data_IF_908084936191
#
_entry.id   IF_908084936191
#
_cell.length_a   1.000
_cell.length_b   1.000
_cell.length_c   1.000
_cell.angle_alpha   90.00
_cell.angle_beta   90.00
_cell.angle_gamma   90.00
#
_symmetry.space_group_name_H-M   'P 1'
#
loop_
_entity.id
_entity.type
_entity.pdbx_description
1 polymer ?
#
# COMPACT_ATOMS: atom_id res chain seq x y z
N UNK A 1 81.42 -9.71 -3.05
CA UNK A 1 79.81 -9.38 -2.93
C UNK A 1 79.44 -10.62 -3.39
N UNK A 2 79.01 -11.70 -2.88
CA UNK A 2 77.96 -12.54 -3.48
C UNK A 2 76.90 -12.16 -2.84
N UNK A 3 75.96 -11.89 -4.51
CA UNK A 3 74.20 -11.63 -4.79
C UNK A 3 73.41 -13.26 -4.75
N UNK A 4 72.93 -13.23 -3.09
CA UNK A 4 71.88 -14.18 -2.87
C UNK A 4 70.79 -14.21 -3.98
N UNK A 5 70.37 -15.06 -4.83
CA UNK A 5 69.40 -15.44 -5.61
C UNK A 5 67.99 -15.92 -5.04
N UNK A 6 66.89 -14.92 -4.98
CA UNK A 6 65.67 -15.38 -4.11
C UNK A 6 64.88 -16.29 -5.22
N UNK A 7 64.52 -17.75 -4.37
CA UNK A 7 63.98 -18.40 -4.83
C UNK A 7 62.46 -18.09 -5.17
N UNK A 8 61.75 -18.37 -6.08
CA UNK A 8 60.07 -17.64 -6.30
C UNK A 8 59.27 -18.47 -5.34
N UNK A 9 58.42 -17.54 -4.80
CA UNK A 9 57.44 -17.74 -3.73
C UNK A 9 56.04 -18.72 -4.67
N UNK A 10 55.72 -19.95 -4.37
CA UNK A 10 54.61 -20.29 -5.06
C UNK A 10 53.44 -19.78 -4.65
N UNK A 11 52.80 -20.13 -5.91
CA UNK A 11 51.10 -19.02 -5.26
C UNK A 11 50.12 -19.87 -4.47
N UNK A 12 49.58 -18.89 -4.10
CA UNK A 12 48.27 -19.87 -2.58
C UNK A 12 47.71 -20.51 -3.37
N UNK A 13 47.63 -21.89 -2.91
CA UNK A 13 46.85 -22.49 -3.68
C UNK A 13 45.29 -22.00 -2.87
N UNK A 14 44.72 -21.97 -4.28
CA UNK A 14 43.31 -22.14 -3.64
C UNK A 14 42.53 -23.09 -2.88
N UNK A 15 41.59 -23.16 -2.23
CA UNK A 15 41.28 -24.02 -0.87
C UNK A 15 40.11 -24.57 -1.90
N UNK A 16 39.88 -26.26 -1.95
CA UNK A 16 38.83 -26.48 -2.33
C UNK A 16 37.13 -26.33 -2.88
N UNK A 17 36.71 -25.89 -3.36
CA UNK A 17 35.45 -25.78 -3.26
C UNK A 17 34.66 -26.29 -2.41
N UNK A 18 33.96 -26.26 -1.58
CA UNK A 18 33.04 -26.60 -0.66
C UNK A 18 32.22 -27.29 -1.28
N UNK A 19 31.55 -28.82 -0.47
CA UNK A 19 31.00 -29.65 -1.51
C UNK A 19 29.84 -29.22 -1.73
N UNK A 20 28.91 -28.87 -2.87
CA UNK A 20 27.83 -28.71 -3.08
C UNK A 20 26.63 -29.25 -1.62
N UNK A 21 25.61 -28.44 -1.47
CA UNK A 21 24.82 -29.10 -0.60
C UNK A 21 24.17 -30.56 -1.65
N UNK A 22 23.25 -31.54 -0.91
CA UNK A 22 22.36 -32.19 -2.05
C UNK A 22 21.07 -31.96 -1.58
N UNK A 23 20.31 -32.05 -2.55
CA UNK A 23 18.59 -31.48 -2.96
C UNK A 23 18.27 -31.84 -1.29
N UNK A 24 18.71 -33.43 -0.87
CA UNK A 24 17.61 -33.78 0.03
C UNK A 24 17.97 -33.08 1.77
N UNK A 25 19.41 -32.37 1.28
CA UNK A 25 19.49 -31.65 2.84
C UNK A 25 19.12 -30.65 2.67
N UNK A 26 19.27 -29.56 1.24
CA UNK A 26 18.21 -28.38 1.19
C UNK A 26 17.01 -28.72 1.48
N UNK A 27 16.32 -29.79 1.47
CA UNK A 27 14.50 -29.83 1.84
C UNK A 27 14.63 -30.17 2.97
N UNK A 28 15.80 -30.62 3.71
CA UNK A 28 15.45 -31.04 5.23
C UNK A 28 15.69 -29.62 5.88
N UNK A 29 16.75 -29.14 5.62
CA UNK A 29 16.82 -27.40 6.40
C UNK A 29 15.62 -26.61 5.94
N UNK A 30 15.36 -26.53 4.39
CA UNK A 30 14.28 -25.50 4.50
C UNK A 30 12.81 -25.79 5.10
N UNK A 31 12.22 -27.25 5.47
CA UNK A 31 11.54 -27.76 6.32
C UNK A 31 11.55 -26.94 7.38
N UNK A 32 12.81 -27.28 8.03
CA UNK A 32 13.13 -26.83 9.72
C UNK A 32 13.22 -25.18 9.44
N UNK A 33 13.87 -24.57 9.16
CA UNK A 33 12.95 -22.74 8.65
C UNK A 33 11.84 -22.54 8.73
N UNK A 34 11.28 -23.08 7.47
CA UNK A 34 9.95 -23.03 7.20
C UNK A 34 8.88 -23.41 8.78
N UNK A 35 8.81 -24.36 9.08
CA UNK A 35 8.27 -24.80 10.54
C UNK A 35 8.29 -23.94 11.79
N UNK A 36 9.67 -23.44 11.98
CA UNK A 36 10.53 -23.02 13.10
C UNK A 36 9.59 -20.81 12.58
N UNK A 37 9.42 -20.64 11.54
CA UNK A 37 8.96 -19.27 10.93
C UNK A 37 7.27 -19.13 10.92
N UNK A 38 7.09 -20.31 10.80
CA UNK A 38 5.36 -20.60 11.20
C UNK A 38 5.23 -20.42 12.43
N UNK A 39 6.38 -20.99 13.05
CA UNK A 39 5.43 -21.11 14.85
C UNK A 39 5.85 -20.08 15.43
N UNK A 40 6.97 -19.45 14.90
CA UNK A 40 7.55 -17.84 15.95
C UNK A 40 7.40 -16.31 15.04
N UNK A 41 7.17 -16.50 14.05
CA UNK A 41 6.79 -15.52 13.33
C UNK A 41 8.10 -14.77 13.34
N UNK A 42 9.36 -14.85 13.05
CA UNK A 42 10.57 -14.24 13.62
C UNK A 42 11.04 -13.76 12.06
N UNK A 43 10.55 -12.99 11.22
CA UNK A 43 10.93 -12.60 9.97
C UNK A 43 12.65 -12.76 9.64
N UNK A 44 13.39 -11.68 10.80
CA UNK A 44 14.37 -11.16 10.40
C UNK A 44 15.73 -13.06 10.85
N UNK A 45 15.11 -13.96 11.53
CA UNK A 45 15.73 -15.12 11.84
C UNK A 45 15.25 -16.13 10.38
N UNK A 46 14.46 -15.89 9.73
CA UNK A 46 14.11 -17.05 8.96
C UNK A 46 15.17 -16.83 7.72
N UNK A 47 14.91 -15.35 7.35
CA UNK A 47 16.08 -14.74 6.64
C UNK A 47 17.70 -15.12 6.32
N UNK A 48 17.83 -14.98 7.65
CA UNK A 48 19.47 -15.17 7.80
C UNK A 48 19.50 -16.99 8.30
N UNK A 49 18.92 -17.65 8.31
CA UNK A 49 18.82 -19.13 8.39
C UNK A 49 18.66 -19.56 7.05
N UNK A 50 18.07 -19.01 5.71
CA UNK A 50 18.23 -18.89 4.29
C UNK A 50 19.09 -19.12 3.73
N UNK A 51 19.99 -17.89 4.05
CA UNK A 51 21.49 -17.14 3.84
C UNK A 51 22.16 -18.02 4.25
N UNK A 52 21.96 -18.62 5.75
CA UNK A 52 23.38 -19.63 5.86
C UNK A 52 23.39 -20.72 5.83
N UNK A 53 22.35 -21.47 4.68
CA UNK A 53 21.89 -22.42 3.94
C UNK A 53 23.12 -22.47 2.79
N UNK A 54 23.72 -21.40 2.31
CA UNK A 54 24.66 -21.10 1.46
C UNK A 54 24.76 -22.26 -0.03
N UNK A 55 22.67 -22.02 -0.41
CA UNK A 55 22.71 -23.31 -1.14
C UNK A 55 21.87 -22.20 -2.24
N UNK A 56 22.33 -21.18 -2.77
CA UNK A 56 21.87 -20.19 -3.96
C UNK A 56 21.18 -21.07 -5.18
N UNK A 57 22.03 -21.88 -5.71
CA UNK A 57 21.86 -22.79 -7.27
C UNK A 57 20.59 -23.82 -6.48
N UNK A 58 20.28 -23.93 -5.28
CA UNK A 58 19.07 -24.66 -5.22
C UNK A 58 18.09 -24.16 -3.79
N UNK A 59 17.63 -23.01 -4.32
CA UNK A 59 16.43 -22.44 -3.48
C UNK A 59 15.18 -22.50 -4.25
N UNK A 60 15.16 -23.45 -5.31
CA UNK A 60 14.11 -23.56 -5.86
C UNK A 60 13.83 -24.26 -5.03
N UNK A 61 14.40 -25.55 -4.75
CA UNK A 61 13.61 -26.33 -3.00
C UNK A 61 13.05 -26.00 -2.09
N UNK A 62 13.84 -24.83 -2.28
CA UNK A 62 13.21 -24.14 -0.41
C UNK A 62 12.06 -23.84 -1.15
N UNK A 63 11.63 -23.14 -2.48
CA UNK A 63 10.21 -22.60 -2.46
C UNK A 63 9.40 -23.67 -2.87
N UNK A 64 9.37 -24.66 -3.43
CA UNK A 64 8.89 -25.75 -3.81
C UNK A 64 8.18 -26.75 -2.27
N UNK A 65 9.40 -26.46 -1.04
CA UNK A 65 9.27 -27.37 -0.07
C UNK A 65 8.27 -26.27 0.96
N UNK A 66 8.34 -25.05 0.53
CA UNK A 66 7.43 -23.94 1.56
C UNK A 66 6.17 -24.04 1.26
N UNK A 67 6.03 -23.81 -0.71
CA UNK A 67 4.65 -24.00 -1.17
C UNK A 67 4.06 -25.85 -0.54
N UNK A 68 4.61 -26.65 -0.70
CA UNK A 68 4.50 -28.27 -0.07
C UNK A 68 3.37 -27.95 0.59
N UNK A 69 4.62 -27.45 1.86
CA UNK A 69 4.22 -27.59 3.37
C UNK A 69 3.15 -27.01 3.65
N UNK A 70 2.78 -26.14 3.00
CA UNK A 70 1.71 -24.75 3.24
C UNK A 70 0.55 -24.57 2.53
N UNK A 71 0.22 -25.40 1.50
CA UNK A 71 -0.95 -25.15 0.52
C UNK A 71 -2.11 -25.74 1.58
N UNK A 72 -1.68 -26.43 1.87
CA UNK A 72 -3.33 -27.58 2.77
C UNK A 72 -3.42 -26.89 4.31
N UNK A 73 -2.46 -25.91 4.95
CA UNK A 73 -3.12 -25.07 6.15
C UNK A 73 -3.58 -24.32 5.92
N UNK A 74 -3.74 -23.13 7.02
CA UNK A 74 -4.56 -22.03 7.23
C UNK A 74 -4.42 -20.95 6.42
N UNK A 75 -5.08 -20.29 5.84
CA UNK A 75 -5.23 -19.06 5.32
C UNK A 75 -3.85 -18.19 5.65
N UNK A 76 -3.95 -18.27 6.79
CA UNK A 76 -2.49 -17.22 8.07
C UNK A 76 -1.18 -17.69 7.58
N UNK A 77 -0.88 -19.46 7.75
CA UNK A 77 0.46 -20.01 6.85
C UNK A 77 0.30 -19.95 5.23
N UNK A 78 -0.23 -19.78 4.40
CA UNK A 78 0.03 -19.19 3.28
C UNK A 78 0.55 -17.67 3.29
N UNK A 79 -0.19 -16.80 3.67
CA UNK A 79 0.02 -15.57 3.54
C UNK A 79 1.37 -15.67 4.15
N UNK A 80 1.98 -16.28 5.26
CA UNK A 80 3.04 -15.92 5.77
C UNK A 80 4.24 -16.42 5.09
N UNK A 81 4.06 -17.71 4.52
CA UNK A 81 4.86 -18.36 3.66
C UNK A 81 4.81 -17.08 2.86
N UNK A 82 4.07 -16.59 2.05
CA UNK A 82 3.83 -15.89 0.65
C UNK A 82 4.64 -14.67 1.35
N UNK A 83 4.60 -13.90 1.95
CA UNK A 83 5.68 -12.90 3.11
C UNK A 83 7.18 -13.39 3.17
N UNK A 84 7.48 -14.52 3.36
CA UNK A 84 8.36 -15.06 3.58
C UNK A 84 9.24 -15.11 2.03
N UNK A 85 8.63 -15.28 0.80
CA UNK A 85 9.00 -15.37 -0.29
C UNK A 85 9.13 -14.16 -0.88
N UNK A 86 8.14 -13.39 -0.60
CA UNK A 86 8.50 -11.80 -0.96
C UNK A 86 9.84 -11.14 -0.15
N UNK A 87 10.17 -11.45 0.97
CA UNK A 87 11.24 -10.35 1.81
C UNK A 87 12.68 -11.19 1.37
N UNK A 88 12.41 -12.40 0.99
CA UNK A 88 13.77 -13.04 0.28
C UNK A 88 14.15 -12.49 -0.53
N UNK A 89 12.97 -12.27 -2.23
CA UNK A 89 13.21 -11.48 -2.99
C UNK A 89 13.63 -10.39 -3.12
N UNK A 90 13.25 -9.70 -2.33
CA UNK A 90 13.35 -7.79 -1.78
C UNK A 90 14.45 -7.72 -1.03
N UNK A 91 15.16 -8.74 -0.34
CA UNK A 91 16.51 -9.13 0.61
C UNK A 91 17.65 -9.35 -0.82
N UNK A 92 17.34 -9.77 -1.52
CA UNK A 92 18.08 -10.64 -3.09
C UNK A 92 18.82 -11.43 -2.61
N UNK A 93 18.27 -12.35 -1.71
CA UNK A 93 18.92 -13.35 -1.12
C UNK A 93 17.96 -14.90 -1.64
N UNK A 94 16.66 -14.76 -2.15
CA UNK A 94 15.73 -15.88 -3.31
C UNK A 94 15.94 -14.90 -4.69
N UNK A 95 16.92 -15.32 -6.32
CA UNK A 95 16.72 -14.94 -7.32
C UNK A 95 15.72 -15.49 -7.63
N UNK A 96 15.05 -14.47 -8.62
CA UNK A 96 13.59 -14.85 -9.61
C UNK A 96 13.79 -15.89 -10.64
N UNK A 97 14.91 -16.26 -11.15
CA UNK A 97 15.06 -17.57 -11.26
C UNK A 97 14.83 -18.83 -10.50
N UNK A 98 15.09 -18.47 -9.57
CA UNK A 98 14.58 -19.53 -8.06
C UNK A 98 13.25 -19.97 -7.75
N UNK A 99 12.91 -18.39 -7.59
CA UNK A 99 11.35 -18.19 -7.45
C UNK A 99 10.94 -19.09 -8.61
N UNK A 100 10.91 -18.78 -9.60
CA UNK A 100 9.81 -19.06 -10.59
C UNK A 100 9.99 -20.84 -10.94
N UNK A 101 11.44 -21.08 -10.90
CA UNK A 101 11.23 -22.77 -10.75
C UNK A 101 10.92 -23.42 -9.71
N UNK A 102 10.98 -23.22 -8.62
CA UNK A 102 10.34 -24.19 -7.52
C UNK A 102 8.86 -23.80 -7.28
N UNK A 103 8.53 -22.76 -7.90
CA UNK A 103 6.57 -22.19 -8.21
C UNK A 103 6.33 -23.41 -9.61
N UNK A 104 7.45 -23.67 -10.98
CA UNK A 104 6.99 -24.42 -11.67
C UNK A 104 6.66 -25.44 -11.76
N UNK A 105 7.54 -26.31 -11.19
CA UNK A 105 7.51 -27.60 -10.06
C UNK A 105 5.87 -28.00 -9.59
N UNK A 106 5.17 -27.04 -8.72
CA UNK A 106 3.77 -27.03 -8.41
C UNK A 106 3.31 -26.68 -9.50
N UNK A 107 3.74 -25.66 -10.38
CA UNK A 107 1.62 -25.27 -11.12
C UNK A 107 1.91 -26.23 -12.05
N UNK A 108 2.99 -27.38 -12.37
CA UNK A 108 3.24 -28.38 -13.36
C UNK A 108 1.98 -29.63 -13.01
N UNK A 109 1.93 -29.82 -11.92
CA UNK A 109 1.25 -31.16 -11.33
C UNK A 109 -0.27 -29.99 -10.61
N UNK A 110 -0.70 -29.03 -10.43
CA UNK A 110 -1.76 -28.59 -9.84
C UNK A 110 -3.06 -29.08 -10.50
N UNK A 111 -3.28 -28.95 -11.89
CA UNK A 111 -4.50 -29.57 -12.28
C UNK A 111 -5.12 -31.23 -11.18
N UNK A 112 -3.53 -31.88 -10.70
CA UNK A 112 -4.27 -33.24 -10.62
C UNK A 112 -4.44 -32.92 -9.32
N UNK A 113 -3.53 -32.09 -8.59
CA UNK A 113 -3.93 -31.70 -7.31
C UNK A 113 -4.96 -31.31 -6.61
N UNK A 114 -5.68 -30.60 -7.71
CA UNK A 114 -6.94 -30.09 -7.60
C UNK A 114 -8.46 -30.91 -7.61
N UNK A 115 -8.04 -32.46 -7.82
CA UNK A 115 -8.79 -33.50 -7.58
C UNK A 115 -9.20 -33.58 -6.20
N UNK A 116 -7.71 -33.82 -5.13
CA UNK A 116 -7.63 -33.69 -3.73
C UNK A 116 -8.28 -32.31 -2.70
N UNK A 117 -7.81 -31.19 -3.20
CA UNK A 117 -7.61 -29.92 -3.38
C UNK A 117 -8.39 -28.63 -4.02
N UNK A 118 -9.50 -28.69 -3.96
CA UNK A 118 -10.63 -28.11 -4.48
C UNK A 118 -10.34 -26.64 -4.49
N UNK A 119 -9.72 -26.03 -3.95
CA UNK A 119 -9.55 -24.39 -3.80
C UNK A 119 -8.16 -24.07 -3.87
N UNK A 120 -7.40 -25.37 -4.63
CA UNK A 120 -5.98 -25.19 -5.03
C UNK A 120 -5.77 -23.83 -5.29
N UNK A 121 -6.47 -23.39 -6.30
CA UNK A 121 -5.99 -22.15 -7.11
C UNK A 121 -5.96 -21.29 -6.60
N UNK A 122 -6.83 -20.65 -5.72
CA UNK A 122 -6.91 -19.48 -4.27
C UNK A 122 -6.02 -19.65 -3.50
N UNK A 123 -5.79 -21.28 -3.27
CA UNK A 123 -4.51 -21.51 -2.04
C UNK A 123 -3.04 -21.30 -2.94
N UNK A 124 -2.52 -21.23 -3.90
CA UNK A 124 -1.60 -20.79 -4.57
C UNK A 124 -1.74 -19.40 -4.92
N UNK A 125 -3.17 -18.43 -4.81
CA UNK A 125 -2.64 -17.23 -5.04
C UNK A 125 -2.85 -16.62 -3.57
N UNK A 126 -2.87 -17.06 -2.65
CA UNK A 126 -2.77 -16.70 -1.21
C UNK A 126 -1.11 -16.17 -1.42
N UNK A 127 -0.53 -17.51 -1.67
CA UNK A 127 1.52 -17.44 -1.55
C UNK A 127 2.25 -16.88 -2.63
N UNK A 128 1.17 -16.58 -3.40
CA UNK A 128 1.88 -16.30 -4.74
C UNK A 128 1.49 -14.30 -4.32
N UNK A 129 0.16 -13.94 -4.02
CA UNK A 129 0.27 -12.66 -4.15
C UNK A 129 0.85 -11.77 -3.54
N UNK A 130 1.68 -12.21 -2.09
CA UNK A 130 2.41 -11.08 -2.08
C UNK A 130 3.58 -10.77 -2.33
N UNK A 131 4.03 -11.69 -3.84
CA UNK A 131 5.46 -11.15 -4.15
C UNK A 131 4.98 -10.11 -5.41
N UNK A 132 4.43 -9.48 -5.26
CA UNK A 132 3.82 -8.80 -6.07
C UNK A 132 3.66 -7.11 -5.25
N UNK A 133 4.08 -7.46 -4.19
CA UNK A 133 4.05 -5.79 -3.17
C UNK A 133 5.62 -5.05 -3.46
N UNK A 134 5.89 -4.06 -3.17
CA UNK A 134 6.86 -3.42 -3.41
C UNK A 134 8.10 -3.79 -2.95
N UNK A 135 8.96 -4.08 -4.08
CA UNK A 135 10.38 -4.45 -4.24
C UNK A 135 10.02 -6.25 -4.58
N UNK A 136 9.36 -6.69 -5.09
CA UNK A 136 9.08 -7.98 -5.27
C UNK A 136 9.37 -8.19 -6.89
N UNK A 137 8.34 -8.85 -7.19
CA UNK A 137 8.20 -9.04 -8.80
C UNK A 137 7.07 -8.28 -9.71
N UNK A 138 7.99 -7.64 -10.51
CA UNK A 138 6.89 -6.78 -11.44
C UNK A 138 5.67 -7.33 -12.12
N UNK A 139 4.29 -7.32 -12.09
CA UNK A 139 3.03 -8.08 -12.45
C UNK A 139 2.95 -8.87 -13.71
N UNK A 140 3.37 -7.89 -14.99
CA UNK A 140 3.78 -8.22 -15.98
C UNK A 140 4.18 -9.79 -16.38
N UNK A 141 5.56 -9.86 -15.46
CA UNK A 141 7.05 -10.55 -15.71
C UNK A 141 6.29 -11.86 -14.88
N UNK A 142 5.42 -11.06 -13.24
CA UNK A 142 5.31 -12.78 -12.49
C UNK A 142 3.61 -13.45 -13.49
N UNK A 143 3.29 -13.05 -13.90
CA UNK A 143 1.48 -13.20 -14.51
C UNK A 143 2.41 -14.21 -15.74
N UNK A 144 2.86 -13.66 -16.91
CA UNK A 144 3.84 -14.73 -17.70
C UNK A 144 4.66 -15.39 -17.28
N UNK A 145 4.78 -15.45 -16.29
CA UNK A 145 5.98 -16.68 -16.11
C UNK A 145 4.79 -17.89 -14.99
N UNK A 146 4.19 -17.57 -14.16
CA UNK A 146 3.51 -18.79 -13.63
C UNK A 146 2.58 -19.23 -14.62
N UNK A 147 2.05 -18.15 -15.61
CA UNK A 147 1.09 -19.11 -16.89
C UNK A 147 1.46 -20.25 -17.58
N UNK A 148 2.65 -20.00 -18.08
CA UNK A 148 3.36 -20.99 -18.93
C UNK A 148 3.17 -22.29 -18.45
N UNK A 149 3.11 -23.22 -17.20
CA UNK A 149 3.08 -24.39 -16.85
C UNK A 149 1.37 -24.54 -17.54
N UNK A 150 0.38 -23.53 -17.18
CA UNK A 150 -0.86 -23.72 -16.92
C UNK A 150 -1.47 -22.94 -18.25
N UNK A 151 -0.90 -22.59 -19.42
CA UNK A 151 -1.39 -22.33 -20.56
C UNK A 151 -2.00 -23.68 -21.32
N UNK A 152 -0.97 -25.05 -21.14
CA UNK A 152 -1.49 -26.23 -22.00
C UNK A 152 -2.89 -26.50 -21.30
N UNK A 153 -2.70 -25.96 -20.06
CA UNK A 153 -4.19 -27.17 -19.61
C UNK A 153 -5.13 -25.98 -19.09
N UNK A 154 -5.56 -25.02 -19.76
CA UNK A 154 -6.38 -23.96 -19.43
C UNK A 154 -6.70 -23.70 -18.50
N UNK A 155 -5.84 -23.49 -17.07
CA UNK A 155 -5.87 -23.06 -15.93
C UNK A 155 -5.01 -21.77 -15.70
N UNK A 156 -4.58 -21.72 -16.47
CA UNK A 156 -3.67 -19.68 -16.38
C UNK A 156 -4.42 -18.66 -15.92
N UNK A 157 -6.01 -18.69 -16.80
CA UNK A 157 -6.25 -17.57 -16.05
C UNK A 157 -7.32 -18.11 -14.69
N UNK A 158 -7.29 -19.14 -14.64
CA UNK A 158 -8.15 -19.22 -13.62
C UNK A 158 -7.48 -19.15 -12.12
N UNK A 159 -5.89 -18.92 -12.15
CA UNK A 159 -5.02 -18.71 -10.97
C UNK A 159 -4.65 -17.08 -11.36
N UNK A 160 -4.47 -16.24 -12.02
CA UNK A 160 -4.46 -15.17 -12.57
C UNK A 160 -6.21 -14.33 -11.51
N UNK A 161 -7.18 -14.34 -11.98
CA UNK A 161 -8.10 -14.71 -11.51
C UNK A 161 -8.09 -14.35 -10.11
N UNK A 162 -8.25 -15.47 -9.30
CA UNK A 162 -7.51 -15.87 -7.81
C UNK A 162 -6.66 -14.47 -7.31
N UNK A 163 -4.94 -14.48 -8.09
CA UNK A 163 -4.44 -13.87 -7.78
C UNK A 163 -5.16 -11.81 -7.94
N UNK A 164 -5.44 -11.71 -9.00
CA UNK A 164 -6.24 -10.19 -9.26
C UNK A 164 -7.07 -9.76 -7.71
N UNK A 165 -8.26 -10.85 -7.47
CA UNK A 165 -9.03 -10.42 -6.46
C UNK A 165 -8.78 -10.00 -5.53
N UNK A 166 -7.69 -11.64 -4.77
CA UNK A 166 -6.34 -11.08 -3.38
C UNK A 166 -5.85 -9.71 -3.62
N UNK A 167 -5.14 -9.09 -4.70
CA UNK A 167 -5.31 -7.99 -4.67
C UNK A 167 -5.85 -6.82 -4.51
N UNK A 168 -7.61 -6.93 -5.01
CA UNK A 168 -8.04 -6.24 -4.58
C UNK A 168 -8.99 -6.58 -3.24
N UNK A 169 -8.44 -7.05 -2.62
CA UNK A 169 -8.60 -6.90 -0.79
C UNK A 169 -7.44 -6.32 -0.61
N UNK A 170 -6.50 -5.72 -0.82
CA UNK A 170 -5.32 -4.55 -0.73
C UNK A 170 -5.32 -3.59 -1.19
N UNK A 171 -5.78 -3.00 -2.19
CA UNK A 171 -5.88 -2.21 -3.30
C UNK A 171 -7.30 -1.98 -3.90
N UNK A 172 -7.63 -1.11 -4.74
CA UNK A 172 -8.72 -0.97 -5.44
C UNK A 172 -8.76 -1.63 -6.61
N UNK A 173 -10.42 -2.03 -7.53
CA UNK A 173 -10.33 -2.76 -8.18
C UNK A 173 -9.42 -1.88 -9.76
N UNK A 174 -9.77 -0.46 -9.45
CA UNK A 174 -9.24 0.21 -10.68
C UNK A 174 -7.74 0.56 -10.49
N UNK A 175 -7.18 0.48 -9.30
CA UNK A 175 -5.78 0.37 -9.22
C UNK A 175 -4.94 -1.37 -9.99
N UNK A 176 -5.75 -2.18 -9.84
CA UNK A 176 -5.04 -3.28 -9.99
C UNK A 176 -5.41 -3.64 -11.16
N UNK A 177 -6.08 -2.69 -11.65
CA UNK A 177 -7.01 -3.08 -13.37
C UNK A 177 -5.91 -1.77 -14.19
N UNK A 178 -5.17 -1.15 -13.39
CA UNK A 178 -3.93 -0.31 -13.69
C UNK A 178 -2.84 -0.50 -13.72
N UNK A 179 -2.33 -1.24 -13.04
CA UNK A 179 -1.54 -2.38 -12.46
C UNK A 179 -1.49 -3.25 -13.96
N UNK A 180 -2.74 -4.12 -14.01
CA UNK A 180 -2.26 -4.87 -15.34
C UNK A 180 -2.24 -4.79 -16.66
N UNK A 181 -2.81 -3.26 -16.91
CA UNK A 181 -3.04 -2.46 -17.91
C UNK A 181 -1.44 -1.99 -18.44
N UNK A 182 -0.75 -1.45 -17.44
CA UNK A 182 0.67 -0.87 -16.91
C UNK A 182 1.50 -1.80 -17.82
N UNK A 183 1.45 -3.61 -17.20
CA UNK A 183 2.11 -4.19 -17.20
C UNK A 183 1.67 -4.88 -18.63
N UNK A 184 1.17 -4.37 -19.21
CA UNK A 184 0.60 -4.72 -21.06
C UNK A 184 -0.03 -6.22 -20.90
N UNK A 185 -0.61 -6.83 -20.14
CA UNK A 185 -1.41 -7.69 -19.99
C UNK A 185 -2.96 -7.76 -20.91
N UNK A 186 -2.85 -8.94 -21.60
CA UNK A 186 -3.90 -9.24 -22.33
C UNK A 186 -4.71 -10.72 -21.60
N UNK A 187 -5.92 -10.67 -21.65
CA UNK A 187 -6.96 -12.17 -21.23
C UNK A 187 -6.42 -13.29 -22.31
N UNK A 188 -6.20 -12.44 -23.73
CA UNK A 188 -6.32 -12.99 -24.94
C UNK A 188 -5.23 -14.07 -25.04
N UNK A 189 -4.25 -13.58 -24.08
CA UNK A 189 -3.03 -14.06 -23.67
C UNK A 189 -2.77 -15.79 -22.97
N UNK A 190 -4.04 -15.56 -22.07
CA UNK A 190 -3.90 -16.74 -20.59
C UNK A 190 -5.05 -17.47 -20.90
N UNK A 191 -5.90 -17.08 -21.78
CA UNK A 191 -7.34 -17.99 -22.20
C UNK A 191 -7.58 -19.03 -23.38
N UNK A 192 -8.29 -19.69 -24.02
CA UNK A 192 -8.40 -20.44 -25.03
C UNK A 192 -8.82 -19.57 -26.31
N UNK A 193 -8.24 -19.77 -27.17
CA UNK A 193 -8.44 -19.13 -28.44
C UNK A 193 -10.21 -19.13 -28.77
N UNK A 194 -10.84 -19.87 -28.26
CA UNK A 194 -12.52 -19.90 -28.65
C UNK A 194 -13.18 -19.01 -27.50
N UNK A 195 -12.57 -18.28 -26.00
CA UNK A 195 -13.04 -18.47 -25.35
C UNK A 195 -13.37 -16.36 -25.18
N UNK A 196 -14.52 -15.86 -24.89
CA UNK A 196 -15.09 -14.64 -25.23
C UNK A 196 -14.47 -13.77 -24.24
N UNK A 197 -13.58 -12.95 -24.50
CA UNK A 197 -13.23 -12.33 -22.98
C UNK A 197 -13.97 -11.89 -22.50
N UNK A 198 -15.14 -10.86 -22.89
CA UNK A 198 -15.88 -10.10 -22.43
C UNK A 198 -16.74 -10.59 -21.03
N UNK A 199 -17.11 -11.96 -22.28
CA UNK A 199 -18.33 -12.87 -21.26
C UNK A 199 -17.01 -13.04 -20.20
N UNK A 200 -16.05 -13.82 -20.39
CA UNK A 200 -15.26 -14.28 -19.13
C UNK A 200 -14.75 -13.34 -18.09
N UNK A 201 -14.47 -12.21 -18.75
CA UNK A 201 -14.30 -11.04 -17.44
C UNK A 201 -15.45 -10.64 -16.39
N UNK A 202 -16.73 -10.56 -17.06
CA UNK A 202 -18.02 -10.06 -16.86
C UNK A 202 -18.46 -11.70 -15.46
N UNK A 203 -17.86 -12.81 -15.96
CA UNK A 203 -18.27 -14.18 -15.44
C UNK A 203 -17.66 -14.58 -14.38
N UNK A 204 -15.95 -13.66 -14.40
CA UNK A 204 -15.29 -13.27 -13.13
C UNK A 204 -15.43 -12.22 -12.48
N UNK A 205 -16.32 -11.07 -12.97
CA UNK A 205 -16.03 -10.06 -11.87
C UNK A 205 -14.98 -9.33 -11.91
N UNK A 206 -14.13 -9.57 -13.07
CA UNK A 206 -12.60 -8.98 -13.36
C UNK A 206 -12.39 -7.63 -14.31
N UNK A 207 -13.86 -7.41 -14.85
CA UNK A 207 -14.38 -6.62 -15.95
C UNK A 207 -12.79 -4.61 -15.69
N UNK A 208 -12.98 -4.55 -14.48
CA UNK A 208 -11.67 -3.37 -14.27
C UNK A 208 -10.13 -3.86 -14.96
N UNK A 209 -9.99 -5.21 -15.59
CA UNK A 209 -9.14 -5.23 -16.08
C UNK A 209 -8.97 -5.10 -17.82
N UNK A 210 -10.14 -4.77 -18.21
CA UNK A 210 -10.16 -4.31 -19.49
C UNK A 210 -10.41 -2.74 -19.71
N UNK A 211 -10.05 -1.81 -18.90
CA UNK A 211 -10.31 -0.54 -18.82
C UNK A 211 -11.49 0.10 -20.24
N UNK A 212 -12.21 1.13 -19.45
CA UNK A 212 -13.17 1.66 -20.31
C UNK A 212 -12.42 2.13 -21.28
N UNK A 213 -12.53 1.65 -22.90
CA UNK A 213 -12.14 2.76 -23.96
C UNK A 213 -12.26 4.14 -23.97
N UNK A 214 -12.60 5.08 -22.81
CA UNK A 214 -13.09 6.06 -22.85
C UNK A 214 -11.77 6.77 -21.47
N UNK A 215 -11.02 6.11 -20.96
CA UNK A 215 -10.24 6.40 -20.12
C UNK A 215 -8.80 6.50 -20.80
N UNK A 216 -8.03 5.97 -21.96
CA UNK A 216 -7.49 6.59 -22.41
C UNK A 216 -7.09 8.16 -23.11
N UNK A 217 -8.41 8.72 -22.75
CA UNK A 217 -8.57 10.06 -23.36
C UNK A 217 -9.14 11.21 -22.21
N UNK A 218 -8.57 11.09 -21.22
CA UNK A 218 -8.72 12.16 -20.39
C UNK A 218 -7.42 11.93 -18.94
N UNK A 219 -6.66 12.15 -18.74
CA UNK A 219 -5.59 12.67 -18.04
C UNK A 219 -6.47 13.69 -17.64
N UNK A 220 -7.63 14.48 -17.45
CA UNK A 220 -7.88 15.99 -17.06
C UNK A 220 -8.54 15.69 -15.47
N UNK A 221 -7.78 15.85 -14.56
CA UNK A 221 -8.19 16.04 -13.25
C UNK A 221 -9.53 16.93 -13.27
N UNK A 222 -10.28 16.73 -12.15
CA UNK A 222 -11.65 17.17 -12.14
C UNK A 222 -11.44 18.65 -11.63
N UNK A 223 -12.38 19.56 -11.67
CA UNK A 223 -12.47 20.75 -11.65
C UNK A 223 -12.74 21.14 -10.85
N UNK A 224 -11.91 22.37 -10.34
CA UNK A 224 -12.19 23.03 -8.47
C UNK A 224 -13.56 22.81 -8.13
N UNK A 225 -14.38 23.26 -9.02
CA UNK A 225 -15.49 23.64 -8.22
C UNK A 225 -16.73 22.07 -8.31
N UNK A 226 -16.23 21.80 -8.86
CA UNK A 226 -16.83 20.38 -8.82
C UNK A 226 -15.89 19.15 -7.65
N UNK A 227 -14.91 19.27 -7.46
CA UNK A 227 -14.03 18.82 -6.44
C UNK A 227 -14.61 18.70 -5.09
N UNK A 228 -15.12 20.07 -4.45
CA UNK A 228 -15.45 20.57 -3.31
C UNK A 228 -16.97 19.62 -3.52
N UNK A 229 -17.97 20.05 -4.25
CA UNK A 229 -19.42 19.14 -4.64
C UNK A 229 -18.84 17.68 -3.90
N UNK A 230 -18.14 17.01 -4.95
CA UNK A 230 -18.27 15.49 -4.61
C UNK A 230 -17.75 14.98 -3.03
N UNK A 231 -17.07 15.63 -2.88
CA UNK A 231 -16.30 15.78 -1.45
C UNK A 231 -17.64 15.82 -0.32
N UNK A 232 -18.30 16.84 -0.59
CA UNK A 232 -19.19 17.26 0.20
C UNK A 232 -20.32 16.01 0.38
N UNK A 233 -20.93 15.73 -0.53
CA UNK A 233 -21.16 14.51 -1.25
C UNK A 233 -21.19 13.09 -0.47
N UNK A 234 -19.74 12.92 -0.55
CA UNK A 234 -19.65 11.17 -0.29
C UNK A 234 -19.41 11.60 1.37
N UNK A 235 -19.22 12.58 2.42
CA UNK A 235 -19.02 13.21 3.72
C UNK A 235 -20.34 13.20 4.03
N UNK A 236 -21.45 13.97 3.67
CA UNK A 236 -22.68 13.86 3.75
C UNK A 236 -23.86 12.60 3.84
N UNK A 237 -22.85 11.89 2.68
CA UNK A 237 -23.63 9.94 2.62
C UNK A 237 -22.75 9.27 3.43
N UNK A 238 -22.38 9.99 4.70
CA UNK A 238 -21.50 9.13 5.47
C UNK A 238 -20.61 7.80 5.02
N UNK A 239 -20.16 7.88 3.87
CA UNK A 239 -19.08 6.84 4.01
C UNK A 239 -17.76 7.05 4.49
N UNK A 240 -17.25 5.87 4.47
CA UNK A 240 -15.96 5.58 5.92
C UNK A 240 -14.90 6.57 4.98
N UNK A 241 -13.53 6.38 5.76
CA UNK A 241 -12.40 6.90 5.37
C UNK A 241 -12.44 6.18 4.28
N UNK A 242 -11.90 4.97 4.37
CA UNK A 242 -11.46 4.10 3.30
C UNK A 242 -12.50 4.64 2.07
N UNK A 243 -14.04 4.60 1.65
CA UNK A 243 -14.40 5.32 0.57
C UNK A 243 -13.75 6.38 -0.05
N UNK A 244 -13.65 7.34 1.20
CA UNK A 244 -13.40 8.75 0.38
C UNK A 244 -11.56 8.25 -0.25
N UNK A 245 -10.81 7.73 0.75
CA UNK A 245 -9.35 7.25 -0.01
C UNK A 245 -9.27 6.75 -1.07
N UNK A 246 -10.53 5.74 -1.60
CA UNK A 246 -10.97 5.04 -2.97
C UNK A 246 -11.09 6.12 -3.80
N UNK A 247 -12.12 7.03 -3.57
CA UNK A 247 -12.99 8.10 -4.54
C UNK A 247 -11.74 9.35 -4.92
N UNK A 248 -10.91 9.80 -3.93
CA UNK A 248 -9.50 10.35 -4.49
C UNK A 248 -8.82 9.37 -5.17
N UNK A 249 -8.14 8.47 -4.52
CA UNK A 249 -7.61 7.81 -5.80
C UNK A 249 -8.02 7.54 -6.91
N UNK A 250 -9.49 7.30 -7.41
CA UNK A 250 -9.96 7.00 -8.66
C UNK A 250 -10.28 8.22 -9.72
N UNK A 251 -10.42 9.28 -9.14
CA UNK A 251 -10.93 10.53 -9.60
C UNK A 251 -10.03 11.84 -9.92
N UNK A 252 -9.00 11.52 -9.02
CA UNK A 252 -7.93 12.72 -9.29
C UNK A 252 -6.39 12.10 -9.71
N UNK A 253 -5.84 12.75 -10.28
CA UNK A 253 -4.44 12.25 -11.00
C UNK A 253 -3.09 12.87 -9.53
N UNK A 254 -1.93 12.28 -9.46
CA UNK A 254 -1.09 12.41 -8.77
C UNK A 254 -1.04 13.75 -8.05
N UNK A 255 -0.90 15.20 -9.16
CA UNK A 255 -1.19 16.42 -9.34
C UNK A 255 -2.21 16.84 -7.97
N UNK A 256 -3.21 16.53 -8.54
CA UNK A 256 -4.48 16.71 -8.03
C UNK A 256 -4.31 16.05 -6.56
N UNK A 257 -4.08 15.25 -6.12
CA UNK A 257 -4.12 14.20 -4.83
C UNK A 257 -3.28 15.36 -3.98
N UNK A 258 -2.14 15.28 -4.22
CA UNK A 258 -0.78 16.50 -3.62
C UNK A 258 -1.12 17.40 -4.06
N UNK A 259 -2.10 18.12 -4.11
CA UNK A 259 -2.49 19.87 -4.34
C UNK A 259 -3.02 20.32 -2.95
N UNK A 260 -2.56 22.04 -2.66
CA UNK A 260 -3.17 22.07 -2.16
C UNK A 260 -4.79 22.31 -1.73
N UNK A 261 -5.64 22.53 -2.71
CA UNK A 261 -7.01 22.32 -3.45
C UNK A 261 -7.50 21.52 -2.67
N UNK A 262 -7.66 20.29 -3.10
CA UNK A 262 -7.44 18.97 -2.18
C UNK A 262 -7.76 19.18 -1.03
N UNK A 263 -6.52 19.88 -0.06
CA UNK A 263 -6.90 19.80 1.28
C UNK A 263 -7.71 20.74 1.86
N UNK A 264 -7.50 21.86 1.12
CA UNK A 264 -8.37 23.07 1.48
C UNK A 264 -9.98 22.05 0.96
N UNK A 265 -10.48 21.69 0.46
CA UNK A 265 -11.51 20.93 -0.45
C UNK A 265 -11.93 19.58 1.00
N UNK A 266 -11.22 19.27 1.19
CA UNK A 266 -11.39 18.05 2.41
C UNK A 266 -11.28 19.00 3.95
N UNK A 267 -10.96 19.66 4.16
CA UNK A 267 -11.11 20.05 5.29
C UNK A 267 -12.13 20.78 5.48
N UNK A 268 -12.36 21.79 4.82
CA UNK A 268 -14.23 21.99 4.81
C UNK A 268 -14.94 21.63 4.19
N UNK A 269 -15.02 20.39 3.62
CA UNK A 269 -16.42 19.04 3.92
C UNK A 269 -16.39 18.42 5.17
N UNK A 270 -15.30 18.23 5.69
CA UNK A 270 -15.21 17.67 7.35
C UNK A 270 -15.72 18.28 8.42
N UNK A 271 -15.03 19.35 8.28
CA UNK A 271 -15.52 20.48 9.14
C UNK A 271 -16.89 20.79 9.31
N UNK A 272 -17.59 21.51 7.81
CA UNK A 272 -18.85 21.78 7.37
C UNK A 272 -19.82 20.74 8.25
N UNK A 273 -19.39 19.01 7.87
CA UNK A 273 -20.18 17.81 8.17
C UNK A 273 -20.39 17.90 9.65
N UNK A 274 -19.37 18.42 10.70
CA UNK A 274 -19.04 18.38 11.86
C UNK A 274 -20.03 19.49 12.76
N UNK A 275 -20.57 20.72 11.86
CA UNK A 275 -20.90 21.44 12.68
C UNK A 275 -22.69 20.81 13.08
N UNK A 276 -23.06 20.67 14.11
CA UNK A 276 -23.80 20.94 15.03
C UNK A 276 -25.08 21.75 15.65
N UNK A 277 -26.22 21.88 15.62
CA UNK A 277 -27.21 23.24 16.28
C UNK A 277 -27.27 24.50 15.39
N UNK A 278 -28.05 24.78 15.81
CA UNK A 278 -28.23 26.76 14.87
C UNK A 278 -27.94 27.72 15.57
N UNK A 279 -28.64 27.72 16.79
CA UNK A 279 -27.80 28.76 17.88
C UNK A 279 -27.82 28.48 19.28
N UNK A 280 -26.78 27.88 19.67
CA UNK A 280 -25.68 28.40 19.05
C UNK A 280 -24.97 27.35 18.19
N UNK A 281 -24.04 27.07 17.64
CA UNK A 281 -23.79 26.26 16.84
C UNK A 281 -22.34 25.69 17.51
N UNK A 282 -21.57 24.46 17.48
CA UNK A 282 -21.18 23.72 18.19
C UNK A 282 -20.39 22.33 17.38
N UNK A 283 -19.47 22.02 17.58
CA UNK A 283 -18.62 21.01 16.94
C UNK A 283 -18.92 19.58 17.67
N UNK A 284 -19.38 18.93 16.81
CA UNK A 284 -19.45 17.02 17.27
C UNK A 284 -18.26 16.67 16.78
N UNK A 285 -17.43 16.65 17.80
CA UNK A 285 -15.80 16.22 18.19
C UNK A 285 -15.66 14.83 17.32
N UNK A 286 -17.17 13.94 18.04
CA UNK A 286 -16.78 12.18 17.69
C UNK A 286 -16.70 12.12 16.07
N UNK A 287 -17.06 13.53 15.21
CA UNK A 287 -16.98 13.20 13.42
C UNK A 287 -15.61 14.01 12.86
N UNK A 288 -14.55 14.54 14.05
CA UNK A 288 -13.71 14.85 13.49
C UNK A 288 -12.52 14.12 13.68
N UNK A 289 -12.55 13.74 14.91
CA UNK A 289 -11.98 12.01 15.62
C UNK A 289 -12.22 11.50 14.63
N UNK A 290 -13.22 10.37 13.70
CA UNK A 290 -13.42 10.01 12.70
C UNK A 290 -12.84 10.35 11.44
N UNK A 291 -12.62 11.70 10.81
CA UNK A 291 -12.45 11.71 10.27
C UNK A 291 -10.24 11.99 10.45
N UNK A 292 -10.30 12.14 11.89
CA UNK A 292 -8.42 12.63 11.82
C UNK A 292 -7.50 11.89 10.93
N UNK A 293 -7.61 10.51 10.89
CA UNK A 293 -6.77 9.59 9.85
C UNK A 293 -6.82 10.21 8.21
N UNK A 294 -8.49 10.50 8.19
CA UNK A 294 -8.62 10.94 6.90
C UNK A 294 -7.73 12.40 5.88
N UNK A 295 -7.71 13.06 7.01
CA UNK A 295 -7.25 14.36 7.45
C UNK A 295 -5.67 14.43 6.58
N UNK A 296 -5.06 13.55 7.91
CA UNK A 296 -3.63 13.05 8.67
C UNK A 296 -2.86 12.66 7.19
N UNK A 297 -3.84 11.81 6.49
CA UNK A 297 -3.04 11.24 4.89
C UNK A 297 -2.59 12.40 3.85
N UNK A 298 -3.76 13.34 4.06
CA UNK A 298 -2.84 14.51 2.75
C UNK A 298 -2.57 15.44 3.88
N UNK A 299 -2.19 16.06 4.82
CA UNK A 299 -1.85 17.13 5.62
C UNK A 299 -0.46 16.25 5.96
N UNK A 300 0.72 16.33 4.81
CA UNK A 300 1.76 15.69 4.87
C UNK A 300 2.90 16.27 5.23
N UNK A 301 3.04 17.53 5.62
CA UNK A 301 3.88 18.90 6.39
C UNK A 301 2.88 20.00 6.26
N UNK A 302 3.65 20.87 7.23
CA UNK A 302 3.23 21.89 8.02
C UNK A 302 2.86 22.77 7.01
N UNK A 303 3.12 23.11 5.82
CA UNK A 303 2.24 23.69 4.47
C UNK A 303 1.19 23.28 4.31
N UNK A 304 0.87 21.82 4.13
CA UNK A 304 -0.47 21.59 4.34
C UNK A 304 -1.17 21.58 5.67
N UNK A 305 -0.82 21.59 6.32
CA UNK A 305 -1.61 21.95 7.63
C UNK A 305 -2.21 23.64 7.62
N UNK A 306 -1.19 24.21 7.51
CA UNK A 306 -1.73 25.93 7.50
C UNK A 306 -2.47 25.86 6.17
N UNK A 307 -2.10 25.28 4.96
CA UNK A 307 -3.97 25.66 4.21
C UNK A 307 -4.87 25.07 4.22
N UNK A 308 -4.87 23.94 5.30
CA UNK A 308 -6.19 23.29 5.68
C UNK A 308 -6.61 24.68 6.71
N UNK A 309 -5.73 25.34 7.93
CA UNK A 309 -6.59 26.48 8.45
C UNK A 309 -6.89 27.90 7.57
N UNK A 310 -6.08 27.79 6.95
CA UNK A 310 -7.18 29.16 6.06
C UNK A 310 -8.18 28.60 5.59
N UNK A 311 -8.47 27.36 5.07
CA UNK A 311 -9.80 26.32 4.56
C UNK A 311 -10.76 26.85 5.71
N UNK A 312 -10.52 26.45 6.84
CA UNK A 312 -11.40 26.71 8.19
C UNK A 312 -11.68 28.19 8.01
N UNK A 313 -10.55 28.73 8.58
CA UNK A 313 -10.71 30.40 8.28
C UNK A 313 -12.01 30.73 7.61
N UNK A 314 -11.93 30.63 6.23
CA UNK A 314 -12.53 31.02 5.17
C UNK A 314 -13.94 30.01 5.73
N UNK A 315 -14.32 29.00 5.36
CA UNK A 315 -15.65 28.44 6.02
C UNK A 315 -16.19 29.25 7.26
N UNK A 316 -15.34 29.53 8.46
CA UNK A 316 -15.78 30.59 9.63
C UNK A 316 -16.50 32.40 9.03
N UNK A 317 -15.78 32.45 7.79
CA UNK A 317 -15.81 33.64 7.30
C UNK A 317 -17.59 33.83 6.45
N UNK A 318 -17.90 32.41 5.24
CA UNK A 318 -18.94 32.30 4.75
C UNK A 318 -19.88 31.95 6.01
N UNK A 319 -19.95 31.69 7.09
CA UNK A 319 -20.68 31.59 8.35
C UNK A 319 -21.23 32.51 9.56
N UNK A 320 -20.20 34.14 8.94
CA UNK A 320 -20.60 35.04 9.59
C UNK A 320 -20.46 35.14 10.94
N UNK A 321 -18.93 34.15 10.78
CA UNK A 321 -17.87 34.18 12.23
C UNK A 321 -18.99 33.84 13.81
N UNK A 322 -19.08 32.90 13.50
CA UNK A 322 -20.26 32.36 15.03
C UNK A 322 -19.07 32.33 16.21
N UNK A 323 -19.64 32.38 17.27
CA UNK A 323 -18.99 32.62 18.26
C UNK A 323 -18.59 31.36 18.91
N UNK A 324 -17.43 31.62 19.24
CA UNK A 324 -16.17 29.84 19.46
C UNK A 324 -16.26 28.97 18.86
N UNK A 325 -16.93 29.08 17.81
CA UNK A 325 -16.52 27.91 16.53
C UNK A 325 -15.21 27.56 16.38
N UNK A 326 -15.24 28.62 16.13
CA UNK A 326 -13.35 28.95 15.11
C UNK A 326 -12.55 27.66 16.31
N UNK A 327 -12.60 28.19 17.55
CA UNK A 327 -11.99 27.96 18.91
C UNK A 327 -12.33 26.26 18.76
N UNK A 328 -13.66 25.45 18.90
CA UNK A 328 -13.93 24.31 19.54
C UNK A 328 -13.18 23.72 18.15
N UNK A 329 -13.41 23.97 17.33
CA UNK A 329 -12.57 22.94 16.15
C UNK A 329 -11.08 23.46 16.16
N UNK A 330 -10.44 24.05 16.30
CA UNK A 330 -8.27 24.26 17.03
C UNK A 330 -8.34 23.29 18.19
N UNK A 331 -9.29 23.42 19.73
CA UNK A 331 -9.07 22.28 19.92
C UNK A 331 -8.92 20.92 19.51
N UNK A 332 -9.89 20.57 18.93
CA UNK A 332 -10.32 19.21 18.59
C UNK A 332 -9.51 19.17 17.71
N UNK A 333 -8.60 19.79 16.62
CA UNK A 333 -8.20 19.41 15.48
C UNK A 333 -6.35 19.23 15.71
N UNK A 334 -6.23 20.01 17.40
CA UNK A 334 -5.11 19.66 17.77
C UNK A 334 -4.86 18.48 19.10
N UNK A 335 -5.94 18.45 19.52
CA UNK A 335 -5.99 16.79 20.17
C UNK A 335 -6.04 15.72 19.51
N UNK A 336 -6.30 15.87 18.22
CA UNK A 336 -6.24 14.37 17.70
C UNK A 336 -5.03 14.25 16.56
N UNK A 337 -4.40 15.40 16.68
CA UNK A 337 -2.89 15.59 15.87
C UNK A 337 -2.78 15.57 14.74
N UNK A 338 -4.06 16.72 14.39
CA UNK A 338 -4.25 16.68 12.79
C UNK A 338 -3.26 17.76 12.16
N UNK A 339 -2.98 18.75 13.17
CA UNK A 339 -2.64 20.02 12.83
C UNK A 339 -1.90 20.58 13.98
N UNK A 340 -0.62 20.39 13.88
CA UNK A 340 0.83 21.21 15.10
C UNK A 340 1.06 22.37 15.28
N UNK A 341 1.06 22.42 16.34
CA UNK A 341 1.12 23.83 16.94
C UNK A 341 2.23 24.50 15.87
N UNK A 342 3.22 24.52 15.30
CA UNK A 342 3.94 25.29 14.53
C UNK A 342 2.87 25.47 13.37
N UNK A 343 2.43 25.07 13.15
CA UNK A 343 1.35 25.03 11.69
C UNK A 343 0.44 26.38 12.38
N UNK A 344 -0.34 26.17 13.85
CA UNK A 344 -1.05 27.21 14.54
C UNK A 344 -0.22 28.51 14.44
N UNK A 345 0.91 28.37 15.04
CA UNK A 345 1.93 29.51 14.98
C UNK A 345 2.05 30.31 13.78
N UNK A 346 2.11 29.68 13.04
CA UNK A 346 2.28 30.13 11.20
C UNK A 346 0.86 30.79 11.04
N UNK A 347 0.13 30.27 11.07
CA UNK A 347 -1.26 30.77 10.69
C UNK A 347 -1.53 32.02 11.22
N UNK A 348 -1.45 32.03 13.18
CA UNK A 348 -1.04 32.92 13.36
C UNK A 348 -0.49 34.52 13.14
N UNK A 349 0.68 34.18 12.74
CA UNK A 349 2.02 35.34 12.12
C UNK A 349 1.20 35.69 10.44
N UNK A 350 0.57 35.08 10.45
CA UNK A 350 0.84 35.16 8.19
C UNK A 350 0.52 36.36 7.97
N UNK A 351 0.72 36.47 7.08
CA UNK A 351 0.53 38.02 6.35
C UNK A 351 0.33 37.82 4.98
N UNK A 352 -0.06 36.64 4.32
CA UNK A 352 -0.24 36.68 3.12
C UNK A 352 -1.85 37.47 2.32
N UNK A 353 -1.32 38.75 1.50
CA UNK A 353 -2.32 39.25 1.41
C UNK A 353 -4.35 38.49 0.91
N UNK A 354 -3.74 36.94 0.40
CA UNK A 354 -4.94 36.28 -0.17
C UNK A 354 -6.11 35.54 1.18
N UNK A 355 -4.95 35.69 2.66
CA UNK A 355 -5.99 34.69 3.32
C UNK A 355 -6.34 36.09 4.50
N UNK A 356 -5.78 37.13 4.17
CA UNK A 356 -6.33 38.28 5.47
C UNK A 356 -7.83 38.15 5.60
N UNK A 357 -8.84 37.77 5.11
CA UNK A 357 -10.52 38.04 4.58
C UNK A 357 -10.62 37.48 5.76
N UNK A 358 -11.38 38.26 7.15
CA UNK A 358 -11.77 37.89 8.40
C UNK A 358 -10.76 37.32 9.42
N UNK A 359 -9.70 37.54 8.84
CA UNK A 359 -8.11 36.63 9.82
C UNK A 359 -8.62 37.71 11.17
N UNK A 360 -8.78 39.06 11.13
CA UNK A 360 -8.54 39.69 12.19
C UNK A 360 -9.85 39.27 13.53
N UNK A 361 -11.07 38.95 13.24
CA UNK A 361 -11.96 38.63 13.91
C UNK A 361 -11.15 37.23 14.39
N UNK A 362 -11.18 36.45 13.26
CA UNK A 362 -10.93 34.77 13.81
C UNK A 362 -9.90 34.80 14.89
N UNK A 363 -8.48 35.42 14.41
CA UNK A 363 -7.74 35.62 15.43
C UNK A 363 -8.08 36.36 17.07
N UNK A 364 -8.98 37.20 16.99
CA UNK A 364 -9.63 37.60 18.19
C UNK A 364 -10.65 36.42 18.90
N UNK A 365 -11.10 35.54 18.33
CA UNK A 365 -12.02 34.38 19.22
C UNK A 365 -11.20 33.48 18.90
N UNK A 366 -9.85 32.93 18.96
CA UNK A 366 -8.85 32.19 19.29
C UNK A 366 -7.91 32.59 20.62
N UNK A 367 -7.54 33.69 20.89
CA UNK A 367 -6.68 34.11 21.70
C UNK A 367 -6.49 33.25 22.68
N UNK A 368 -7.54 32.84 23.43
CA UNK A 368 -7.33 32.13 24.58
C UNK A 368 -6.59 30.49 24.48
N UNK A 369 -6.79 30.50 23.02
CA UNK A 369 -6.14 28.94 22.59
C UNK A 369 -4.51 29.37 22.64
N UNK A 370 -4.05 30.17 21.62
CA UNK A 370 -2.62 30.92 21.73
C UNK A 370 -2.22 30.92 23.23
N UNK A 371 -3.06 31.84 24.35
CA UNK A 371 -2.63 31.77 25.63
C UNK A 371 -2.80 30.27 25.89
N UNK A 372 -2.88 29.82 25.95
CA UNK A 372 -2.92 28.50 26.43
C UNK A 372 -1.80 27.23 25.82
N UNK A 373 -1.46 27.48 24.55
CA UNK A 373 -0.56 26.89 23.82
C UNK A 373 1.03 27.42 24.25
N UNK A 374 1.01 28.67 24.33
CA UNK A 374 2.32 28.92 24.51
C UNK A 374 2.78 28.82 26.17
N UNK A 375 1.68 28.82 27.23
CA UNK A 375 1.88 28.22 28.26
C UNK A 375 2.04 26.45 28.40
N UNK A 376 1.40 25.92 27.69
CA UNK A 376 2.01 24.41 27.48
C UNK A 376 3.17 24.32 27.12
N UNK A 377 3.91 25.00 25.97
CA UNK A 377 5.23 25.10 25.72
C UNK A 377 6.28 25.47 26.45
N UNK A 378 5.83 26.59 27.00
CA UNK A 378 7.04 26.87 28.36
C UNK A 378 7.15 26.05 30.18
N UNK A 379 6.30 25.20 30.30
CA UNK A 379 6.18 24.22 31.07
C UNK A 379 6.63 22.54 30.85
N UNK A 380 6.54 22.79 29.08
CA UNK A 380 7.69 21.58 28.76
C UNK A 380 8.84 21.64 28.41
N UNK A 381 9.82 22.81 28.45
CA UNK A 381 10.79 23.41 27.87
C UNK A 381 11.19 23.24 29.24
N UNK A 382 10.91 23.57 30.57
CA UNK A 382 11.51 23.43 32.00
C UNK A 382 11.19 22.14 32.58
N UNK A 383 10.91 21.42 32.03
CA UNK A 383 10.90 19.92 32.86
C UNK A 383 11.68 19.00 32.55
#
# INVERSE_FOLDING_TARGET
MAQHEAAPMAPPTLAPPKPAMSEEDVERKSKAIIEEYLHINEMKEALQCVREMDAPQQLSVFVRTGVESTLERSAIARQHMGLLLHQLLKAGTLPPPQYYKGLQEILEVAEDMAIDIPHIWLYLAEIITPVLHEGGIHMGQLFRRVSKPLLPLGKAAVLLVEILLLLCKGMSHKKAGLLWREAGLSWRDFLPEDEDVNKFVTDKKVEFTLGDDLETASRKGLPPAQLQQQLDELILQKADNQRVFDWVEANLDEQQASSNQLVRALMTSVCQSAIIGENPYKVDAEQVTQRAKLLQKYLTDEQKELQALYALQALMVKMEQPANLLRMFFDTLYDEDVIKEEAFYRWESSKDPAEQQGKGVALKSVIAFFTWLREAEEESDNS
#
